data_IF_202734789377
#
_entry.id   IF_202734789377
#
_cell.length_a   1.000
_cell.length_b   1.000
_cell.length_c   1.000
_cell.angle_alpha   90.00
_cell.angle_beta   90.00
_cell.angle_gamma   90.00
#
_symmetry.space_group_name_H-M   'P 1'
#
loop_
_entity.id
_entity.type
_entity.pdbx_description
1 polymer ?
#
# COMPACT_ATOMS: atom_id res chain seq x y z
N UNK A 1 15.78 -24.63 7.46
CA UNK A 1 15.41 -22.88 7.56
C UNK A 1 15.85 -22.24 6.02
N UNK A 2 15.10 -20.82 6.52
CA UNK A 2 15.32 -19.95 5.14
C UNK A 2 16.50 -18.59 5.61
N UNK A 3 16.93 -18.28 5.17
CA UNK A 3 17.92 -16.69 5.30
C UNK A 3 17.34 -15.69 4.95
N UNK A 4 16.44 -15.09 5.71
CA UNK A 4 16.00 -13.86 4.76
C UNK A 4 16.46 -12.64 4.91
N UNK A 5 16.37 -11.67 3.64
CA UNK A 5 17.01 -10.40 3.73
C UNK A 5 15.48 -9.74 3.71
N UNK A 6 16.00 -8.16 4.22
CA UNK A 6 14.80 -7.04 4.53
C UNK A 6 15.02 -6.31 3.67
N UNK A 7 13.90 -6.47 2.65
CA UNK A 7 14.49 -5.31 1.52
C UNK A 7 12.71 -4.27 2.27
N UNK A 8 13.29 -2.59 2.34
CA UNK A 8 12.27 -2.33 3.30
C UNK A 8 12.02 -0.81 1.85
N UNK A 9 10.95 -1.05 1.28
CA UNK A 9 10.72 0.22 0.18
C UNK A 9 9.73 0.11 -0.03
N UNK A 10 8.74 1.19 0.72
CA UNK A 10 7.39 2.19 0.95
C UNK A 10 7.16 3.14 0.62
N UNK A 11 7.73 3.78 -0.97
CA UNK A 11 7.45 5.35 -1.28
C UNK A 11 6.14 5.66 -0.98
N UNK A 12 5.20 4.84 -1.14
CA UNK A 12 3.65 5.33 -0.92
C UNK A 12 3.61 5.76 1.01
N UNK A 13 4.51 5.75 1.99
CA UNK A 13 4.08 6.53 2.93
C UNK A 13 3.62 7.41 3.17
N UNK A 14 3.66 8.60 3.98
CA UNK A 14 2.86 10.09 3.71
C UNK A 14 2.50 10.00 5.68
N UNK A 15 2.74 10.95 5.78
CA UNK A 15 4.24 11.86 5.57
C UNK A 15 5.73 10.96 6.11
N UNK A 16 6.34 11.88 5.46
CA UNK A 16 7.65 11.30 5.28
C UNK A 16 8.35 11.22 6.87
N UNK A 17 7.81 11.57 7.61
CA UNK A 17 8.21 11.23 8.97
C UNK A 17 7.61 10.04 9.45
N UNK A 18 6.44 9.54 9.10
CA UNK A 18 5.94 8.38 9.53
C UNK A 18 7.00 7.14 8.56
N UNK A 19 7.45 7.39 7.10
CA UNK A 19 8.37 6.60 6.68
C UNK A 19 9.80 6.48 7.46
N UNK A 20 9.92 7.61 8.19
CA UNK A 20 10.95 7.26 9.17
C UNK A 20 10.95 6.61 10.18
N UNK A 21 9.78 6.62 10.79
CA UNK A 21 9.63 6.27 12.39
C UNK A 21 9.27 4.60 11.95
N UNK A 22 8.57 4.11 10.90
CA UNK A 22 8.17 2.51 10.51
C UNK A 22 9.36 1.75 10.07
N UNK A 23 10.66 2.77 8.89
CA UNK A 23 11.54 2.49 8.96
C UNK A 23 13.01 1.99 9.66
N UNK A 24 12.82 3.26 10.53
CA UNK A 24 13.63 2.53 11.90
C UNK A 24 13.52 2.16 12.90
N UNK A 25 12.22 1.43 12.60
CA UNK A 25 11.65 0.15 13.63
C UNK A 25 12.10 -1.14 13.22
N UNK A 26 11.47 -0.97 12.11
CA UNK A 26 12.12 -2.28 10.95
C UNK A 26 13.30 -2.11 11.19
N UNK A 27 14.69 -1.75 10.70
CA UNK A 27 15.76 -1.53 10.56
C UNK A 27 16.33 -2.11 12.22
N UNK A 28 15.96 -1.61 13.38
CA UNK A 28 16.38 -1.56 14.77
C UNK A 28 16.18 -3.02 14.57
N UNK A 29 15.16 -3.70 14.61
CA UNK A 29 14.37 -5.23 14.71
C UNK A 29 15.45 -5.87 13.74
N UNK A 30 15.68 -5.82 12.45
CA UNK A 30 16.77 -6.67 11.38
C UNK A 30 18.42 -6.51 12.21
N UNK A 31 18.71 -5.62 12.79
CA UNK A 31 19.88 -5.49 13.28
C UNK A 31 19.89 -6.75 14.57
N UNK A 32 18.76 -6.30 15.64
CA UNK A 32 18.89 -7.36 16.59
C UNK A 32 18.49 -8.49 16.66
N UNK A 33 18.21 -9.11 15.16
CA UNK A 33 17.97 -10.67 14.63
C UNK A 33 18.99 -11.23 13.79
N UNK A 34 19.81 -10.07 13.74
CA UNK A 34 20.89 -10.35 12.33
C UNK A 34 20.77 -10.30 10.79
N UNK A 35 19.35 -9.99 10.91
CA UNK A 35 19.18 -10.21 9.71
C UNK A 35 19.49 -9.20 8.58
N UNK A 36 20.15 -9.04 7.36
CA UNK A 36 19.99 -8.36 6.24
C UNK A 36 19.26 -7.62 5.63
N UNK A 37 19.37 -6.09 6.01
CA UNK A 37 18.62 -4.73 6.17
C UNK A 37 18.91 -4.32 4.30
N UNK A 38 18.13 -4.52 3.42
CA UNK A 38 18.34 -3.30 2.14
C UNK A 38 17.21 -2.22 2.25
N UNK A 39 17.67 -0.76 2.13
CA UNK A 39 17.01 0.07 2.31
C UNK A 39 16.63 0.41 0.96
N UNK A 40 15.60 0.30 0.47
CA UNK A 40 15.07 0.95 -0.87
C UNK A 40 14.84 2.60 -0.64
N UNK A 41 14.71 3.18 -1.75
CA UNK A 41 14.86 4.62 -2.17
C UNK A 41 13.50 5.17 -1.70
N UNK A 42 12.90 6.14 -0.99
CA UNK A 42 12.20 6.61 -0.36
C UNK A 42 11.87 7.99 -1.45
N UNK A 43 10.82 7.65 -2.54
CA UNK A 43 10.77 8.64 -3.64
C UNK A 43 9.16 8.50 -3.53
N UNK A 44 8.61 9.49 -2.95
CA UNK A 44 7.02 9.32 -2.67
C UNK A 44 6.49 9.90 -3.99
N UNK A 45 6.94 11.14 -4.36
CA UNK A 45 7.06 11.51 -5.82
C UNK A 45 6.64 10.73 -7.12
N UNK A 46 7.87 9.82 -7.65
CA UNK A 46 7.79 8.54 -7.76
C UNK A 46 6.41 7.84 -7.80
N UNK A 47 6.18 7.37 -6.49
CA UNK A 47 5.36 6.49 -6.80
C UNK A 47 3.78 6.99 -6.56
N UNK A 48 3.27 8.79 -6.53
CA UNK A 48 2.14 9.62 -6.84
C UNK A 48 2.27 9.38 -7.59
N UNK A 49 3.45 9.68 -9.46
CA UNK A 49 2.91 9.59 -10.35
C UNK A 49 2.33 7.92 -10.57
N UNK A 50 2.55 7.02 -10.41
CA UNK A 50 2.36 6.16 -10.66
C UNK A 50 1.18 5.76 -10.22
N UNK A 51 0.93 6.71 -9.35
CA UNK A 51 -1.23 6.42 -8.69
C UNK A 51 -1.78 7.53 -9.31
N UNK A 52 -1.24 8.38 -10.59
CA UNK A 52 -1.74 9.41 -10.99
C UNK A 52 -3.21 9.26 -11.55
N UNK A 53 -4.33 9.52 -11.41
CA UNK A 53 -5.92 9.76 -12.03
C UNK A 53 -6.62 8.25 -11.14
N UNK A 54 -5.94 7.84 -10.25
CA UNK A 54 -6.52 6.68 -8.85
C UNK A 54 -6.83 7.42 -7.76
N UNK A 55 -6.61 8.63 -7.18
CA UNK A 55 -6.49 9.40 -6.32
C UNK A 55 -7.53 9.13 -5.68
N UNK A 56 -9.12 8.90 -6.31
CA UNK A 56 -10.47 9.13 -5.53
C UNK A 56 -11.04 7.52 -5.82
N UNK A 57 -9.82 6.23 -6.01
CA UNK A 57 -10.46 5.33 -5.79
C UNK A 57 -10.19 4.47 -4.56
N UNK A 58 -11.31 3.74 -3.93
CA UNK A 58 -11.31 3.31 -2.79
C UNK A 58 -10.32 2.28 -2.44
N UNK A 59 -10.15 1.90 -1.63
CA UNK A 59 -8.77 0.98 -0.75
C UNK A 59 -9.19 -0.27 -1.17
N UNK A 60 -8.41 -0.62 -1.55
CA UNK A 60 -8.48 -2.44 -2.40
C UNK A 60 -9.22 -1.92 -3.82
N UNK A 61 -9.23 -0.67 -4.23
CA UNK A 61 -9.39 -0.69 -5.60
C UNK A 61 -8.21 -0.87 -6.74
N UNK A 62 -8.08 0.12 -7.79
CA UNK A 62 -6.99 0.07 -8.82
C UNK A 62 -5.82 0.77 -7.99
N UNK A 63 -6.02 2.05 -7.22
CA UNK A 63 -4.70 2.67 -6.66
C UNK A 63 -3.85 1.60 -6.34
N UNK A 64 -4.36 0.37 -4.94
CA UNK A 64 -3.95 -0.38 -4.78
C UNK A 64 -2.82 -1.35 -5.37
N UNK A 65 -4.02 -1.69 -6.57
CA UNK A 65 -3.49 -2.42 -7.29
C UNK A 65 -2.01 -1.98 -8.11
N UNK A 66 -2.13 -0.78 -8.46
CA UNK A 66 -0.84 0.36 -9.27
C UNK A 66 0.11 0.17 -8.47
N UNK A 67 -0.03 0.80 -6.66
CA UNK A 67 0.91 0.37 -5.54
C UNK A 67 1.73 -0.55 -5.29
N UNK A 68 0.91 -1.73 -5.49
CA UNK A 68 1.45 -2.99 -5.20
C UNK A 68 2.23 -3.43 -6.61
N UNK A 69 1.86 -2.99 -7.82
CA UNK A 69 3.18 -3.47 -8.64
C UNK A 69 4.19 -2.50 -8.69
N UNK A 70 3.97 -1.61 -8.29
CA UNK A 70 5.10 -0.59 -8.06
C UNK A 70 5.95 -1.59 -6.96
N UNK A 71 5.66 -2.08 -5.76
CA UNK A 71 6.48 -1.92 -4.74
C UNK A 71 6.95 -3.84 -5.03
N UNK A 72 6.21 -3.77 -5.62
CA UNK A 72 6.70 -6.00 -6.10
C UNK A 72 7.73 -6.33 -7.35
N UNK A 73 7.83 -5.01 -8.51
CA UNK A 73 8.51 -4.98 -9.22
C UNK A 73 10.01 -4.06 -8.55
N UNK A 74 10.01 -3.43 -7.46
CA UNK A 74 11.02 -3.18 -6.82
C UNK A 74 11.92 -4.23 -6.21
N UNK A 75 11.34 -5.11 -5.41
CA UNK A 75 11.25 -6.07 -4.67
C UNK A 75 11.74 -7.54 -5.44
N UNK A 76 11.29 -7.48 -7.08
CA UNK A 76 12.12 -8.94 -7.50
C UNK A 76 13.00 -7.96 -7.81
N UNK A 77 13.53 -6.67 -8.70
CA UNK A 77 14.45 -6.38 -8.95
C UNK A 77 15.62 -6.37 -8.31
N UNK A 78 15.21 -6.15 -6.38
CA UNK A 78 16.15 -5.93 -5.19
C UNK A 78 16.52 -7.28 -5.30
N UNK A 79 15.52 -8.34 -5.48
CA UNK A 79 16.30 -9.76 -5.12
C UNK A 79 16.93 -10.25 -6.53
N UNK A 80 16.93 -10.02 -7.72
CA UNK A 80 17.79 -10.48 -8.68
C UNK A 80 19.08 -9.59 -9.03
N UNK A 81 19.44 -8.85 -8.32
CA UNK A 81 20.27 -7.77 -8.21
C UNK A 81 21.21 -8.42 -7.16
N UNK A 82 20.69 -9.00 -5.74
CA UNK A 82 21.23 -9.61 -5.14
C UNK A 82 21.80 -11.45 -5.23
N UNK A 83 21.38 -11.82 -6.25
CA UNK A 83 21.19 -13.62 -6.69
C UNK A 83 20.56 -14.10 -5.59
N UNK A 84 19.24 -13.73 -5.65
CA UNK A 84 17.96 -13.95 -4.26
C UNK A 84 16.84 -14.41 -5.35
N UNK A 85 16.85 -15.66 -5.73
CA UNK A 85 15.69 -16.70 -6.56
C UNK A 85 14.63 -16.60 -6.15
N UNK A 86 14.40 -16.46 -4.90
CA UNK A 86 12.66 -16.12 -3.96
C UNK A 86 12.26 -14.82 -2.89
N UNK A 87 11.23 -14.05 -3.61
CA UNK A 87 10.73 -12.92 -3.00
C UNK A 87 9.82 -13.41 -2.58
N UNK A 88 9.24 -12.50 -1.52
CA UNK A 88 7.54 -13.10 -0.82
C UNK A 88 7.25 -11.18 -0.37
N UNK A 89 5.98 -11.26 0.49
CA UNK A 89 5.69 -9.41 1.10
C UNK A 89 4.88 -9.72 2.12
N UNK A 90 5.19 -9.13 3.30
CA UNK A 90 4.67 -8.63 4.40
C UNK A 90 3.40 -8.14 4.11
N UNK A 91 2.48 -7.75 3.22
CA UNK A 91 1.65 -7.02 2.50
C UNK A 91 0.69 -8.16 3.10
N UNK A 92 1.38 -9.15 2.18
CA UNK A 92 -0.08 -10.81 2.73
C UNK A 92 -0.31 -11.03 4.02
N UNK A 93 0.32 -10.32 4.99
CA UNK A 93 -0.01 -10.67 6.23
C UNK A 93 -0.93 -9.64 6.73
N UNK A 94 -1.52 -8.69 6.08
CA UNK A 94 -2.69 -7.57 6.25
C UNK A 94 -3.62 -8.29 6.07
N UNK A 95 -4.97 -8.34 7.28
CA UNK A 95 -6.28 -8.28 6.78
C UNK A 95 -7.27 -7.26 5.86
N UNK A 96 -6.74 -6.11 5.79
CA UNK A 96 -7.29 -5.27 5.28
C UNK A 96 -6.50 -4.94 3.73
N UNK A 97 -5.78 -5.96 3.08
CA UNK A 97 -5.21 -6.68 1.34
C UNK A 97 -6.04 -7.43 1.59
N UNK A 98 -6.13 -7.29 -0.27
CA UNK A 98 -6.58 -8.52 -0.78
C UNK A 98 -5.32 -8.98 -1.43
N UNK A 99 -5.61 -10.61 -1.33
CA UNK A 99 -4.09 -11.55 -1.26
C UNK A 99 -4.54 -11.49 -3.11
N UNK A 100 -5.02 -11.90 -3.72
CA UNK A 100 -5.33 -11.72 -5.42
C UNK A 100 -4.78 -10.31 -5.82
N UNK A 101 -4.99 -9.22 -5.47
CA UNK A 101 -4.08 -8.48 -5.91
C UNK A 101 -2.59 -8.69 -6.00
N UNK A 102 -2.33 -8.86 -4.42
CA UNK A 102 -0.66 -8.45 -4.16
C UNK A 102 -0.22 -10.15 -5.00
N UNK A 103 -0.49 -10.91 -5.57
CA UNK A 103 -0.24 -12.21 -5.93
C UNK A 103 -0.17 -12.02 -7.53
N UNK A 104 -1.17 -11.06 -8.34
CA UNK A 104 -0.99 -10.58 -9.43
C UNK A 104 -0.11 -9.73 -10.16
N UNK A 105 0.24 -8.60 -8.58
CA UNK A 105 1.07 -7.75 -8.96
C UNK A 105 2.80 -8.55 -9.14
N UNK A 106 2.71 -9.34 -7.89
CA UNK A 106 4.29 -10.25 -7.54
C UNK A 106 4.50 -11.04 -8.59
N UNK A 107 3.35 -12.18 -9.12
CA UNK A 107 3.59 -12.61 -10.52
C UNK A 107 3.85 -12.15 -11.65
N UNK A 108 3.51 -10.94 -11.68
CA UNK A 108 3.93 -9.88 -13.05
C UNK A 108 5.09 -9.37 -12.75
N UNK A 109 5.49 -9.17 -11.45
CA UNK A 109 6.99 -8.62 -11.15
C UNK A 109 8.06 -9.61 -11.40
N UNK A 110 7.78 -11.27 -11.33
CA UNK A 110 8.65 -12.07 -10.87
C UNK A 110 9.02 -12.37 -13.08
N UNK A 111 7.81 -12.18 -13.99
CA UNK A 111 7.75 -12.54 -15.36
C UNK A 111 9.13 -11.14 -15.73
N UNK A 112 8.64 -10.34 -15.11
CA UNK A 112 9.46 -8.76 -15.21
C UNK A 112 10.73 -9.02 -15.13
N UNK A 113 11.46 -10.15 -14.32
CA UNK A 113 12.73 -10.23 -13.55
C UNK A 113 13.35 -11.66 -13.90
N UNK A 114 13.46 -12.08 -14.83
CA UNK A 114 13.80 -13.73 -14.62
C UNK A 114 15.32 -14.00 -14.09
N UNK A 115 14.85 -15.33 -13.09
CA UNK A 115 16.05 -15.53 -12.63
C UNK A 115 15.05 -15.28 -11.10
N UNK A 116 14.18 -14.44 -10.52
CA UNK A 116 13.15 -14.67 -9.65
C UNK A 116 11.79 -15.36 -9.72
N UNK A 117 11.34 -15.68 -8.55
CA UNK A 117 9.98 -15.98 -8.67
C UNK A 117 9.31 -15.72 -6.97
N UNK A 118 7.58 -15.46 -7.11
CA UNK A 118 7.35 -15.42 -6.62
C UNK A 118 6.78 -16.35 -5.07
N UNK A 119 7.34 -15.85 -4.00
CA UNK A 119 7.05 -17.21 -3.05
C UNK A 119 5.32 -16.54 -2.33
N UNK A 120 4.23 -17.18 -2.69
CA UNK A 120 2.95 -16.68 -2.68
C UNK A 120 2.72 -17.60 -1.09
N UNK A 121 2.74 -16.61 -0.01
CA UNK A 121 2.57 -16.86 1.30
C UNK A 121 1.82 -16.47 1.79
N UNK A 122 0.80 -17.29 2.71
CA UNK A 122 -0.65 -16.00 3.29
C UNK A 122 -0.04 -16.30 4.52
N UNK A 123 0.81 -14.91 5.02
CA UNK A 123 0.74 -14.83 6.03
C UNK A 123 -0.48 -14.45 7.48
N UNK A 124 -1.75 -14.91 6.86
CA UNK A 124 -2.90 -14.32 7.79
C UNK A 124 -3.36 -15.95 8.76
N UNK A 125 -2.38 -17.21 8.24
CA UNK A 125 -2.52 -18.99 8.22
C UNK A 125 -2.17 -19.82 9.61
N UNK A 126 -2.06 -20.76 9.97
CA UNK A 126 -1.15 -21.56 10.63
C UNK A 126 -0.71 -20.56 11.99
N UNK A 127 -1.84 -20.17 12.48
CA UNK A 127 -1.02 -19.37 13.91
C UNK A 127 -0.17 -18.06 13.40
N UNK A 128 0.75 -17.69 12.67
CA UNK A 128 0.90 -16.55 12.05
C UNK A 128 0.26 -14.99 12.52
N UNK A 129 -0.74 -15.18 12.22
CA UNK A 129 -1.53 -13.70 12.89
C UNK A 129 -1.50 -13.62 14.67
N UNK A 130 -1.57 -14.75 15.09
CA UNK A 130 -1.44 -15.37 16.69
C UNK A 130 -0.18 -14.69 16.74
N UNK A 131 0.96 -15.11 16.59
CA UNK A 131 2.49 -15.00 16.41
C UNK A 131 2.62 -13.62 16.71
N UNK A 132 2.33 -12.97 15.53
CA UNK A 132 2.05 -11.65 15.28
C UNK A 132 1.77 -10.82 16.61
N UNK A 133 0.75 -10.93 16.96
CA UNK A 133 0.38 -10.57 17.73
C UNK A 133 1.06 -10.59 19.11
N UNK A 134 1.73 -12.21 19.31
CA UNK A 134 2.43 -11.79 20.89
C UNK A 134 3.45 -11.16 20.44
N UNK A 135 4.37 -10.87 19.19
CA UNK A 135 6.03 -10.16 18.84
C UNK A 135 5.46 -8.84 19.31
N UNK A 136 3.74 -8.30 18.24
CA UNK A 136 3.69 -6.71 18.64
C UNK A 136 3.72 -6.41 20.26
N UNK A 137 3.18 -7.40 20.70
CA UNK A 137 3.06 -7.17 22.42
C UNK A 137 4.32 -6.76 23.24
N UNK A 138 4.87 -8.47 22.39
CA UNK A 138 6.54 -8.30 23.58
C UNK A 138 7.72 -7.13 22.95
N UNK A 139 7.65 -6.88 21.63
CA UNK A 139 8.96 -5.98 21.82
C UNK A 139 8.08 -4.31 21.84
N UNK A 140 6.95 -4.20 21.78
CA UNK A 140 6.20 -2.95 21.52
C UNK A 140 6.23 -1.90 20.41
N UNK A 141 6.19 -2.53 19.52
CA UNK A 141 6.15 -1.78 18.05
C UNK A 141 5.30 -0.85 17.88
N UNK A 142 5.76 -0.23 17.01
CA UNK A 142 5.01 1.28 16.62
C UNK A 142 3.65 0.11 15.99
N UNK A 143 2.35 0.88 16.32
CA UNK A 143 1.02 0.25 15.65
C UNK A 143 0.54 1.57 14.71
N UNK A 144 1.17 1.63 13.46
CA UNK A 144 0.29 1.98 12.33
C UNK A 144 -1.35 1.71 12.14
N UNK A 145 -2.00 3.40 12.07
CA UNK A 145 -3.24 3.68 12.25
C UNK A 145 -3.63 3.37 10.75
N UNK A 146 -2.86 3.76 9.43
CA UNK A 146 -3.21 3.73 8.46
C UNK A 146 -2.34 2.70 7.82
N UNK A 147 -2.71 2.60 5.95
CA UNK A 147 -1.56 1.44 5.42
C UNK A 147 -0.20 2.96 5.04
N UNK A 148 -0.42 3.60 5.21
CA UNK A 148 0.63 4.70 4.65
C UNK A 148 0.18 5.87 3.82
N UNK A 149 -0.84 5.05 2.96
CA UNK A 149 -1.06 6.00 1.96
C UNK A 149 -1.95 7.25 2.24
N UNK A 150 -1.33 8.49 1.56
CA UNK A 150 -2.09 9.46 2.28
C UNK A 150 -3.62 9.77 1.52
N UNK A 151 -3.72 8.84 0.93
CA UNK A 151 -4.99 8.73 0.59
C UNK A 151 -6.45 7.62 0.82
N UNK A 152 -5.59 7.23 1.96
CA UNK A 152 -6.19 6.39 2.86
C UNK A 152 -6.41 6.88 4.56
N UNK A 153 -5.86 8.15 4.61
CA UNK A 153 -6.08 8.56 6.08
C UNK A 153 -7.79 9.16 6.30
N UNK A 154 -8.53 9.89 5.50
CA UNK A 154 -9.67 9.72 5.58
C UNK A 154 -10.49 9.68 6.77
N UNK A 155 -10.11 8.18 7.29
CA UNK A 155 -10.72 7.83 8.66
C UNK A 155 -10.08 8.55 9.94
N UNK A 156 -8.95 8.93 9.61
CA UNK A 156 -8.14 9.69 10.65
C UNK A 156 -9.07 10.65 11.23
N UNK A 157 -9.64 11.53 10.45
CA UNK A 157 -10.77 12.35 10.97
C UNK A 157 -11.88 12.52 11.79
N UNK A 158 -12.22 10.64 11.72
CA UNK A 158 -12.84 10.23 13.36
C UNK A 158 -12.20 10.35 14.60
N UNK A 159 -11.37 10.20 14.60
CA UNK A 159 -10.21 9.91 15.81
C UNK A 159 -9.89 11.26 16.69
N UNK A 160 -9.76 11.16 18.07
CA UNK A 160 -9.35 12.07 19.08
C UNK A 160 -7.99 12.90 18.87
N UNK A 161 -7.68 13.97 18.49
CA UNK A 161 -6.39 14.85 17.85
C UNK A 161 -5.51 14.20 18.73
N UNK A 162 -5.46 13.42 20.22
CA UNK A 162 -4.28 13.57 21.17
C UNK A 162 -3.97 11.86 20.66
N UNK A 163 -4.81 11.44 20.24
CA UNK A 163 -4.46 9.60 19.40
C UNK A 163 -3.26 9.63 18.64
N UNK A 164 -3.59 10.71 17.65
CA UNK A 164 -2.61 10.98 16.23
C UNK A 164 -1.41 11.79 16.44
N UNK A 165 -0.58 10.63 15.96
CA UNK A 165 0.91 11.43 15.58
C UNK A 165 0.85 12.82 15.60
N UNK A 166 2.25 13.82 16.03
CA UNK A 166 2.07 14.97 15.95
C UNK A 166 2.16 15.73 14.86
N UNK A 167 3.03 14.91 13.79
CA UNK A 167 2.83 15.24 12.37
C UNK A 167 2.00 14.99 11.64
N UNK A 168 1.17 13.97 11.95
CA UNK A 168 -0.44 13.83 11.02
C UNK A 168 -1.37 14.95 11.52
N UNK A 169 -1.40 15.39 13.05
CA UNK A 169 -2.47 16.18 13.20
C UNK A 169 -3.11 17.45 12.56
N UNK A 170 -2.30 18.41 12.05
CA UNK A 170 -2.40 19.11 10.64
C UNK A 170 -2.89 18.59 9.75
N UNK A 171 -2.29 18.12 8.91
CA UNK A 171 -3.13 17.14 7.92
C UNK A 171 -4.21 16.79 7.85
N UNK A 172 -4.43 15.98 9.13
CA UNK A 172 -5.84 15.95 9.14
C UNK A 172 -7.10 16.52 9.67
N UNK A 173 -6.64 17.70 10.47
CA UNK A 173 -7.53 18.73 10.17
C UNK A 173 -8.23 19.05 9.01
N UNK A 174 -6.81 19.79 7.96
CA UNK A 174 -7.26 20.19 6.56
C UNK A 174 -7.82 19.16 5.73
N UNK A 175 -8.25 17.71 6.39
CA UNK A 175 -8.79 16.63 5.56
C UNK A 175 -10.36 17.07 5.93
N UNK A 176 -10.63 17.19 6.91
CA UNK A 176 -11.84 17.34 8.04
C UNK A 176 -12.58 18.63 7.23
N UNK A 177 -11.50 19.35 7.11
CA UNK A 177 -11.94 21.12 6.81
C UNK A 177 -12.53 20.81 5.29
N UNK A 178 -11.69 20.15 4.34
CA UNK A 178 -12.16 20.10 3.22
C UNK A 178 -13.45 19.27 3.29
N UNK A 179 -13.62 18.63 3.42
CA UNK A 179 -14.93 17.42 3.44
C UNK A 179 -16.08 18.41 3.85
N UNK A 180 -16.22 19.56 4.83
CA UNK A 180 -17.22 19.90 5.04
C UNK A 180 -17.55 20.93 4.09
N UNK A 181 -16.64 21.91 3.41
CA UNK A 181 -16.50 22.77 2.25
C UNK A 181 -17.46 21.72 1.00
N UNK A 182 -17.11 20.67 1.07
CA UNK A 182 -17.60 20.10 -0.33
C UNK A 182 -19.30 19.06 -0.51
N UNK A 183 -19.80 19.47 1.28
CA UNK A 183 -21.08 18.97 1.43
C UNK A 183 -22.30 19.93 1.54
N UNK A 184 -21.80 21.06 1.00
CA UNK A 184 -22.62 22.61 0.61
C UNK A 184 -23.35 22.42 -0.44
N UNK A 185 -23.49 21.25 -1.53
CA UNK A 185 -23.85 21.78 -2.66
C UNK A 185 -24.52 20.27 -3.29
N UNK A 186 -26.18 20.11 -3.24
CA UNK A 186 -26.72 18.93 -3.82
C UNK A 186 -26.63 19.26 -5.13
N UNK A 187 -25.72 18.51 -6.33
CA UNK A 187 -25.78 18.82 -7.80
C UNK A 187 -26.86 17.99 -7.82
N UNK A 188 -27.95 18.42 -8.73
CA UNK A 188 -29.14 18.02 -9.29
C UNK A 188 -29.16 16.92 -10.38
N UNK A 189 -29.20 15.88 -10.64
CA UNK A 189 -28.76 15.01 -12.05
C UNK A 189 -29.61 15.50 -13.02
N UNK A 190 -28.92 16.24 -13.70
CA UNK A 190 -29.74 16.83 -15.39
C UNK A 190 -29.97 15.36 -15.76
N UNK A 191 -30.99 15.10 -16.32
CA UNK A 191 -31.58 14.28 -16.93
C UNK A 191 -30.59 13.50 -18.63
N UNK A 192 -30.27 12.51 -18.30
CA UNK A 192 -29.70 11.91 -19.20
C UNK A 192 -30.47 12.08 -20.51
N UNK A 193 -30.11 12.52 -21.58
CA UNK A 193 -31.10 12.41 -23.10
C UNK A 193 -30.41 11.10 -24.05
N UNK A 194 -31.31 10.07 -23.83
CA UNK A 194 -31.35 8.73 -24.70
C UNK A 194 -30.78 9.23 -25.87
N UNK A 195 -29.44 8.16 -26.51
CA UNK A 195 -29.23 8.49 -27.86
C UNK A 195 -30.17 7.91 -28.88
N UNK A 196 -30.18 8.78 -29.63
CA UNK A 196 -31.51 8.66 -31.25
C UNK A 196 -30.79 8.15 -31.71
N UNK A 197 -31.40 6.18 -31.53
CA UNK A 197 -31.08 5.47 -32.97
C UNK A 197 -31.63 5.95 -34.56
N UNK A 198 -30.62 6.34 -35.68
CA UNK A 198 -30.71 6.18 -36.69
C UNK A 198 -31.68 5.19 -37.57
N UNK A 199 -32.35 5.28 -38.16
CA UNK A 199 -33.55 4.15 -39.03
C UNK A 199 -32.69 3.67 -39.88
N UNK A 200 -32.81 2.39 -40.00
CA UNK A 200 -32.39 1.19 -40.91
C UNK A 200 -33.11 1.17 -42.25
N UNK A 201 -31.88 1.60 -43.21
CA UNK A 201 -31.82 1.71 -44.39
C UNK A 201 -31.55 -0.38 -45.11
N UNK A 202 -32.76 -0.94 -45.62
CA UNK A 202 -32.81 -1.90 -46.29
C UNK A 202 -31.84 -1.38 -47.45
N UNK A 203 -31.27 -2.77 -48.46
CA UNK A 203 -30.89 -3.08 -49.65
C UNK A 203 -29.73 -1.99 -50.26
N UNK A 204 -28.77 -2.31 -50.67
CA UNK A 204 -28.21 -3.48 -51.81
C UNK A 204 -27.38 -3.91 -51.89
#
# INVERSE_FOLDING_TARGET
GYAPTVFYFNPNIFPAQEYLTRKNECQQYCRKLGIPFVDGDYDHALWREAVKGLEHEPERGLRCRACFGVRMLATAKCAQRLGIESFTTTLAGSRWKRLDQIREAAEEAARLTPGTRYWDMNWRKGGLQQRRGELLAQEGFYNQLWCGCEFSMGHLTMRAPEELPSYVRDFVKQLGSAKNKEGTQPASPSPVQSPIVPPNHPNV
#
